data_IF_989228427200
#
_entry.id   IF_989228427200
#
_cell.length_a   1.000
_cell.length_b   1.000
_cell.length_c   1.000
_cell.angle_alpha   90.00
_cell.angle_beta   90.00
_cell.angle_gamma   90.00
#
_symmetry.space_group_name_H-M   'P 1'
#
loop_
_entity.id
_entity.type
_entity.pdbx_description
1 polymer ?
#
# COMPACT_ATOMS: atom_id res chain seq x y z
N UNK A 1 5.88 -15.13 20.52
CA UNK A 1 5.80 -15.02 18.72
C UNK A 1 6.63 -13.78 18.51
N UNK A 2 7.78 -13.52 17.52
CA UNK A 2 8.41 -12.57 17.30
C UNK A 2 7.48 -11.55 15.91
N UNK A 3 7.22 -10.63 16.39
CA UNK A 3 6.38 -9.54 16.04
C UNK A 3 6.86 -9.30 14.29
N UNK A 4 5.69 -9.43 13.57
CA UNK A 4 6.08 -8.98 12.09
C UNK A 4 6.68 -7.58 11.89
N UNK A 5 7.91 -7.45 11.27
CA UNK A 5 8.50 -6.18 10.77
C UNK A 5 7.67 -5.33 9.92
N UNK A 6 7.57 -4.19 10.24
CA UNK A 6 6.10 -3.17 9.77
C UNK A 6 6.91 -1.58 10.61
N UNK A 7 6.76 -0.85 9.15
CA UNK A 7 6.94 0.30 9.10
C UNK A 7 5.54 1.22 9.02
N UNK A 8 5.48 2.15 10.04
CA UNK A 8 4.10 3.21 10.33
C UNK A 8 4.85 4.45 9.78
N UNK A 9 4.28 4.95 8.91
CA UNK A 9 4.52 6.67 8.26
C UNK A 9 3.27 7.26 8.33
N UNK A 10 3.64 8.25 9.51
CA UNK A 10 2.64 9.78 9.31
C UNK A 10 2.72 10.32 8.33
N UNK A 11 1.37 10.99 7.63
CA UNK A 11 1.28 11.66 6.45
C UNK A 11 1.07 12.61 6.98
N UNK A 12 1.69 13.95 6.91
CA UNK A 12 1.62 15.20 8.01
C UNK A 12 2.08 16.64 6.88
N UNK A 13 1.08 17.26 6.89
CA UNK A 13 1.57 18.63 6.09
C UNK A 13 2.17 19.76 6.81
N UNK A 14 1.78 19.71 8.59
CA UNK A 14 1.76 20.54 9.50
C UNK A 14 0.44 20.12 10.53
N UNK A 15 -0.16 19.17 9.92
CA UNK A 15 -1.39 18.36 10.47
C UNK A 15 -1.81 17.02 10.09
N UNK A 16 -2.00 16.24 10.64
CA UNK A 16 -2.36 14.59 10.78
C UNK A 16 -3.16 14.46 8.97
N UNK A 17 -2.50 14.33 8.07
CA UNK A 17 -3.30 13.64 6.83
C UNK A 17 -3.78 12.73 6.47
N UNK A 18 -3.07 11.17 7.39
CA UNK A 18 -3.13 10.26 7.39
C UNK A 18 -1.87 9.59 7.61
N UNK A 19 -1.52 8.07 7.05
CA UNK A 19 -1.04 7.27 7.32
C UNK A 19 -0.52 6.08 6.29
N UNK A 20 0.78 5.90 5.55
CA UNK A 20 1.40 4.35 5.23
C UNK A 20 1.81 3.80 6.02
N UNK A 21 1.60 2.40 5.55
CA UNK A 21 2.44 1.38 6.52
C UNK A 21 2.75 0.15 5.15
N UNK A 22 4.43 -0.48 5.94
CA UNK A 22 4.72 -1.47 4.93
C UNK A 22 4.78 -2.49 6.05
N UNK A 23 4.11 -3.43 5.38
CA UNK A 23 4.38 -4.91 6.05
C UNK A 23 5.12 -5.69 5.21
N UNK A 24 6.08 -6.81 5.83
CA UNK A 24 6.60 -7.49 5.33
C UNK A 24 7.48 -8.61 6.05
N UNK A 25 7.84 -9.72 5.12
CA UNK A 25 8.69 -10.47 6.02
C UNK A 25 10.13 -10.78 5.90
N UNK A 26 10.96 -10.90 6.63
CA UNK A 26 12.21 -10.66 6.16
C UNK A 26 13.23 -12.09 5.86
N UNK A 27 14.07 -11.25 4.63
CA UNK A 27 14.56 -12.55 4.12
C UNK A 27 13.95 -13.28 2.89
N UNK A 28 12.48 -12.90 2.46
CA UNK A 28 11.81 -13.15 1.24
C UNK A 28 10.99 -11.72 1.03
N UNK A 29 10.30 -11.96 -0.30
CA UNK A 29 9.22 -10.61 -0.91
C UNK A 29 7.76 -11.52 -0.59
N UNK A 30 7.56 -12.62 0.05
CA UNK A 30 6.15 -12.98 0.40
C UNK A 30 5.28 -12.34 1.08
N UNK A 31 3.98 -12.11 1.19
CA UNK A 31 3.36 -11.40 1.78
C UNK A 31 3.44 -12.15 3.56
N UNK A 32 3.17 -11.56 4.08
CA UNK A 32 2.69 -12.22 5.89
C UNK A 32 1.83 -12.52 5.89
N UNK A 33 1.60 -13.98 6.41
CA UNK A 33 0.32 -14.43 6.98
C UNK A 33 -0.98 -13.71 7.47
N UNK A 34 -1.95 -13.84 6.97
CA UNK A 34 -3.09 -12.48 7.45
C UNK A 34 -3.32 -11.09 6.57
N UNK A 35 -2.56 -11.27 5.90
CA UNK A 35 -2.59 -9.59 4.90
C UNK A 35 -2.48 -9.37 3.76
N UNK A 36 -3.41 -8.90 3.34
CA UNK A 36 -3.54 -8.95 1.81
C UNK A 36 -2.46 -8.31 1.03
N UNK A 37 -1.80 -7.40 1.19
CA UNK A 37 -0.66 -6.79 0.62
C UNK A 37 0.20 -6.58 1.39
N UNK A 38 1.66 -5.88 1.39
CA UNK A 38 2.63 -5.20 1.69
C UNK A 38 2.83 -4.09 2.16
N UNK A 39 1.67 -3.29 1.22
CA UNK A 39 1.52 -1.69 2.09
C UNK A 39 -0.02 -1.36 1.70
N UNK A 40 -0.02 -0.90 3.26
CA UNK A 40 -1.80 -0.08 2.92
C UNK A 40 -1.57 1.24 3.44
N UNK A 41 -2.59 2.21 2.99
CA UNK A 41 -2.97 3.59 3.15
C UNK A 41 -3.83 4.08 3.80
N UNK A 42 -3.61 5.28 3.84
CA UNK A 42 -5.47 6.44 3.97
C UNK A 42 -5.08 7.73 4.35
N UNK A 43 -5.63 8.58 3.72
CA UNK A 43 -5.52 9.89 3.55
C UNK A 43 -6.82 10.60 4.51
N UNK A 44 -6.97 10.91 5.27
CA UNK A 44 -8.65 11.55 6.06
C UNK A 44 -8.90 12.25 4.57
N UNK A 45 -10.28 12.07 4.94
CA UNK A 45 -11.21 12.72 3.48
C UNK A 45 -11.06 14.35 3.49
N UNK A 46 -10.52 15.33 4.38
CA UNK A 46 -10.43 16.77 4.42
C UNK A 46 -9.13 17.10 3.98
N UNK A 47 -8.28 16.10 3.71
CA UNK A 47 -6.83 16.21 3.41
C UNK A 47 -6.56 15.47 1.90
N UNK A 48 -7.76 14.70 1.51
CA UNK A 48 -7.75 14.26 -0.23
C UNK A 48 -7.63 14.82 -1.30
N UNK A 49 -7.01 14.23 -2.58
CA UNK A 49 -6.90 15.12 -3.72
C UNK A 49 -5.69 16.11 -3.59
N UNK A 50 -4.68 15.94 -2.75
CA UNK A 50 -3.32 16.86 -2.70
C UNK A 50 -2.16 16.08 -2.99
N UNK A 51 -2.67 15.06 -3.64
CA UNK A 51 -1.11 14.35 -3.68
C UNK A 51 -0.54 13.41 -2.65
N UNK A 52 -0.86 13.56 -1.35
CA UNK A 52 -0.04 12.96 -0.03
C UNK A 52 -0.14 11.66 -0.40
N UNK A 53 -1.07 10.92 -1.04
CA UNK A 53 -1.09 9.21 -1.17
C UNK A 53 -0.21 9.02 -2.28
N UNK A 54 0.03 10.03 -3.24
CA UNK A 54 0.99 9.61 -4.28
C UNK A 54 2.40 9.88 -3.84
N UNK A 55 2.42 10.81 -2.92
CA UNK A 55 4.11 11.21 -2.37
C UNK A 55 4.48 10.31 -1.24
N UNK A 56 3.48 9.92 -0.55
CA UNK A 56 3.96 8.90 0.31
C UNK A 56 4.19 7.09 0.01
N UNK A 57 3.38 6.62 -1.53
CA UNK A 57 4.12 5.83 -2.08
C UNK A 57 5.13 5.58 -2.67
N UNK A 58 5.19 6.81 -3.22
CA UNK A 58 7.03 7.50 -3.54
C UNK A 58 8.01 7.14 -2.74
N UNK A 59 7.59 7.97 -1.42
CA UNK A 59 8.51 7.51 0.11
C UNK A 59 8.57 6.01 0.49
N UNK A 60 8.13 5.02 0.20
CA UNK A 60 7.98 3.95 0.87
C UNK A 60 8.32 3.21 -0.21
N UNK A 61 8.77 3.13 -1.37
CA UNK A 61 9.55 2.95 -2.40
C UNK A 61 10.80 1.88 -2.36
N UNK A 62 11.71 3.55 -1.75
CA UNK A 62 13.35 3.50 -1.65
C UNK A 62 13.18 2.28 -0.35
N UNK A 63 12.63 2.47 0.23
CA UNK A 63 12.31 1.69 1.67
C UNK A 63 12.36 0.44 1.40
N UNK A 64 10.82 -0.07 1.11
CA UNK A 64 10.89 -1.42 0.50
C UNK A 64 12.20 -2.00 -0.46
N UNK A 65 12.53 -1.05 -1.54
CA UNK A 65 13.72 -1.57 -1.88
C UNK A 65 15.19 -1.90 -1.21
N UNK A 66 15.33 -0.62 -0.33
CA UNK A 66 16.30 -1.02 0.98
C UNK A 66 16.32 -2.56 1.53
N UNK A 67 15.05 -2.97 1.61
CA UNK A 67 14.71 -4.14 2.80
C UNK A 67 14.67 -5.72 1.60
N UNK A 68 15.45 -5.08 0.84
CA UNK A 68 15.48 -6.93 -0.55
C UNK A 68 14.38 -6.60 -1.37
N UNK A 69 13.02 -5.89 -1.38
CA UNK A 69 11.99 -6.15 -2.37
C UNK A 69 12.10 -5.76 -3.74
N UNK A 70 12.42 -6.56 -4.96
CA UNK A 70 12.15 -5.81 -5.88
C UNK A 70 11.06 -4.87 -6.69
N UNK A 71 9.94 -6.08 -6.28
CA UNK A 71 8.19 -5.50 -6.08
C UNK A 71 7.79 -5.59 -4.86
N UNK A 72 6.54 -4.75 -4.60
CA UNK A 72 5.59 -4.50 -3.63
C UNK A 72 3.81 -4.92 -4.21
N UNK A 73 3.28 -5.53 -3.31
CA UNK A 73 1.60 -5.39 -3.31
C UNK A 73 0.95 -4.55 -2.22
N UNK A 74 0.49 -3.87 -3.41
CA UNK A 74 -0.67 -3.15 -2.89
C UNK A 74 -1.68 -2.88 -2.69
N UNK A 75 -2.59 -2.97 -1.53
CA UNK A 75 -3.93 -3.03 -2.03
C UNK A 75 -5.23 -1.82 -1.92
N UNK A 76 -6.24 -2.13 -2.76
CA UNK A 76 -7.03 -0.78 -2.83
C UNK A 76 -8.61 -1.92 -2.90
N UNK A 77 -9.40 -1.08 -2.09
CA UNK A 77 -10.92 -1.57 -2.62
C UNK A 77 -11.19 -0.88 -3.74
N UNK A 78 -12.14 -2.30 -4.54
CA UNK A 78 -13.11 -2.02 -5.68
C UNK A 78 -13.48 -1.07 -6.21
N UNK A 79 -14.10 -0.25 -5.37
CA UNK A 79 -14.45 1.19 -5.36
C UNK A 79 -14.12 2.73 -5.33
N UNK A 80 -12.72 2.63 -4.63
CA UNK A 80 -11.79 3.37 -4.67
C UNK A 80 -11.04 3.78 -5.85
N UNK A 81 -11.55 4.75 -6.49
CA UNK A 81 -11.04 5.09 -7.63
C UNK A 81 -9.81 5.95 -7.80
N UNK A 82 -9.86 6.89 -6.39
CA UNK A 82 -8.99 7.52 -6.24
C UNK A 82 -7.57 7.28 -6.13
N UNK A 83 -7.66 5.68 -4.75
CA UNK A 83 -6.80 5.07 -4.91
C UNK A 83 -6.05 4.27 -6.10
N UNK A 84 -7.18 4.01 -6.66
CA UNK A 84 -6.36 2.79 -7.65
C UNK A 84 -5.60 3.71 -8.59
N UNK A 85 -6.16 5.13 -8.97
CA UNK A 85 -5.45 6.04 -9.71
C UNK A 85 -3.76 6.40 -8.75
N UNK A 86 -3.98 6.24 -8.07
CA UNK A 86 -2.46 6.91 -7.16
C UNK A 86 -1.49 5.34 -7.63
N UNK A 87 -2.44 4.56 -7.60
CA UNK A 87 -1.42 3.09 -7.49
C UNK A 87 -1.25 2.83 -9.20
N UNK A 88 -2.18 3.48 -10.00
CA UNK A 88 -1.29 3.16 -11.46
C UNK A 88 -0.76 3.87 -11.61
N UNK A 89 -0.87 5.11 -11.89
CA UNK A 89 0.29 6.85 -12.16
C UNK A 89 1.76 6.21 -11.40
N UNK A 90 1.70 5.54 -10.55
CA UNK A 90 3.12 4.92 -9.68
C UNK A 90 3.48 3.81 -10.50
N UNK A 91 2.95 3.02 -11.53
CA UNK A 91 3.16 1.70 -12.39
C UNK A 91 2.93 0.65 -12.02
N UNK A 92 1.64 1.06 -10.84
CA UNK A 92 1.13 -0.88 -10.40
C UNK A 92 0.55 -1.01 -11.58
N UNK A 93 0.06 -2.87 -11.71
CA UNK A 93 -0.38 -3.38 -12.66
C UNK A 93 -1.17 -4.31 -11.38
N UNK A 94 -2.56 -4.44 -11.67
CA UNK A 94 -3.51 -5.36 -11.33
C UNK A 94 -2.99 -6.92 -11.68
N UNK A 95 -2.94 -7.21 -10.36
CA UNK A 95 -2.40 -8.66 -10.56
C UNK A 95 -3.65 -10.40 -10.05
N UNK A 96 -4.05 -9.32 -8.89
CA UNK A 96 -5.25 -10.20 -8.32
C UNK A 96 -6.62 -10.11 -7.98
N UNK A 97 -7.93 -10.01 -7.67
CA UNK A 97 -9.07 -9.28 -7.01
C UNK A 97 -9.55 -10.63 -6.27
N UNK A 98 -9.71 -10.45 -4.75
CA UNK A 98 -10.57 -11.18 -3.67
C UNK A 98 -11.25 -10.66 -3.07
N UNK A 99 -12.07 -11.78 -2.76
CA UNK A 99 -13.36 -11.04 -2.33
C UNK A 99 -13.19 -10.52 -1.40
N UNK A 100 -14.07 -9.11 -0.66
CA UNK A 100 -13.94 -8.62 0.74
C UNK A 100 -14.56 -9.13 1.41
N UNK A 101 -14.40 -10.28 2.73
CA UNK A 101 -15.38 -10.60 3.99
C UNK A 101 -15.79 -9.27 4.42
N UNK A 102 -15.62 -8.09 4.94
CA UNK A 102 -16.08 -7.30 5.48
C UNK A 102 -17.49 -6.38 4.31
N UNK A 103 -17.23 -6.77 3.38
CA UNK A 103 -18.00 -5.74 2.12
C UNK A 103 -18.80 -7.09 0.94
N UNK A 104 -19.86 -7.69 1.84
CA UNK A 104 -20.36 -8.33 0.60
C UNK A 104 -20.66 -7.65 -0.46
N UNK A 105 -20.47 -8.16 -1.58
CA UNK A 105 -20.58 -8.03 -3.01
C UNK A 105 -19.60 -6.55 -3.62
N UNK A 106 -18.41 -6.86 -2.84
CA UNK A 106 -17.02 -5.82 -3.14
C UNK A 106 -16.16 -6.87 -3.03
N UNK A 107 -14.80 -6.30 -3.92
CA UNK A 107 -13.63 -7.27 -3.50
C UNK A 107 -12.53 -6.28 -3.64
N UNK A 108 -11.48 -6.47 -3.33
CA UNK A 108 -9.95 -6.19 -2.77
C UNK A 108 -9.49 -6.28 -4.27
N UNK A 109 -8.54 -5.22 -4.46
CA UNK A 109 -7.62 -4.94 -5.90
C UNK A 109 -6.25 -5.25 -5.58
N UNK A 110 -5.77 -6.23 -6.02
CA UNK A 110 -3.91 -6.39 -5.20
C UNK A 110 -3.29 -5.51 -6.95
N UNK A 111 -2.19 -5.30 -6.85
CA UNK A 111 -1.57 -4.11 -7.76
C UNK A 111 0.09 -4.64 -7.15
N UNK A 112 0.26 -5.01 -8.35
CA UNK A 112 2.14 -5.01 -8.33
C UNK A 112 2.58 -3.88 -8.63
N UNK A 113 3.82 -3.82 -8.03
CA UNK A 113 4.54 -2.32 -8.15
C UNK A 113 6.24 -2.53 -8.13
N UNK A 114 6.55 -2.31 -9.02
CA UNK A 114 8.11 -2.14 -8.94
C UNK A 114 8.84 -1.11 -7.90
N UNK A 115 9.56 -1.76 -7.50
CA UNK A 115 10.21 -0.82 -6.52
C UNK A 115 11.65 0.05 -6.84
N UNK A 116 11.67 -0.16 -8.27
CA UNK A 116 13.55 0.23 -9.57
C UNK A 116 13.61 -0.57 -8.75
N UNK A 117 14.19 -1.33 -8.42
CA UNK A 117 15.19 -2.43 -8.43
C UNK A 117 15.73 -3.44 -9.51
#
# INVERSE_FOLDING_TARGET
MPRLPFHLFRISDGEFCGAINFRFLRGTEDLPPHVEGHVGYSVVPWKRRRGYATAALALILPIARAEGFRRIVVTCDDDNFSCRKVIELAGGMLCASKSDPARPGHSKLLFRLSTGA
#
